data_IF_326729154171
#
_entry.id   IF_326729154171
#
_cell.length_a   1.000
_cell.length_b   1.000
_cell.length_c   1.000
_cell.angle_alpha   90.00
_cell.angle_beta   90.00
_cell.angle_gamma   90.00
#
_symmetry.space_group_name_H-M   'P 1'
#
loop_
_entity.id
_entity.type
_entity.pdbx_description
1 polymer ?
#
# COMPACT_ATOMS: atom_id res chain seq x y z
N UNK A 1 -2.56 -8.23 -20.78
CA UNK A 1 -3.28 -7.17 -20.92
C UNK A 1 -4.64 -7.50 -20.80
N UNK A 2 -5.09 -8.84 -20.65
CA UNK A 2 -6.50 -8.75 -20.36
C UNK A 2 -6.99 -9.29 -18.80
N UNK A 3 -6.14 -9.58 -17.47
CA UNK A 3 -6.10 -10.06 -16.70
C UNK A 3 -6.57 -8.39 -15.88
N UNK A 4 -5.74 -7.46 -16.66
CA UNK A 4 -6.15 -5.95 -15.82
C UNK A 4 -7.05 -5.86 -15.99
N UNK A 5 -7.99 -5.62 -17.70
CA UNK A 5 -8.96 -4.77 -18.22
C UNK A 5 -9.92 -4.12 -17.22
N UNK A 6 -10.23 -4.60 -15.77
CA UNK A 6 -10.98 -4.32 -14.91
C UNK A 6 -10.67 -4.30 -13.72
N UNK A 7 -9.38 -3.96 -13.54
CA UNK A 7 -8.78 -3.85 -12.31
C UNK A 7 -8.04 -2.19 -12.61
N UNK A 8 -8.89 -2.00 -10.88
CA UNK A 8 -8.01 -0.66 -10.25
C UNK A 8 -6.67 -0.89 -9.21
N UNK A 9 -5.42 -0.77 -9.82
CA UNK A 9 -4.65 -0.68 -8.11
C UNK A 9 -4.14 0.25 -7.62
N UNK A 10 -4.51 -0.37 -6.36
CA UNK A 10 -4.15 0.92 -5.44
C UNK A 10 -2.35 0.99 -5.54
N UNK A 11 -2.03 2.11 -5.29
CA UNK A 11 -0.37 2.10 -5.39
C UNK A 11 -0.48 3.14 -4.22
N UNK A 12 0.43 3.28 -3.00
CA UNK A 12 0.93 3.96 -2.09
C UNK A 12 2.03 4.89 -2.71
N UNK A 13 1.92 6.00 -2.38
CA UNK A 13 2.85 7.50 -3.45
C UNK A 13 4.47 6.75 -2.56
N UNK A 14 5.57 7.22 -2.86
CA UNK A 14 6.75 6.98 -2.29
C UNK A 14 7.50 7.25 -1.04
N UNK A 15 6.58 8.62 -0.91
CA UNK A 15 6.40 9.00 0.25
C UNK A 15 6.28 8.12 1.43
N UNK A 16 4.59 7.94 1.34
CA UNK A 16 4.22 6.57 2.24
C UNK A 16 5.06 5.63 2.06
N UNK A 17 5.77 4.92 1.33
CA UNK A 17 6.62 3.91 1.60
C UNK A 17 7.71 4.23 2.39
N UNK A 18 8.56 5.73 1.79
CA UNK A 18 9.30 5.82 3.00
C UNK A 18 9.24 6.25 3.98
N UNK A 19 7.73 6.36 4.55
CA UNK A 19 7.62 6.65 6.04
C UNK A 19 7.41 5.27 7.07
N UNK A 20 7.21 4.44 6.13
CA UNK A 20 7.37 2.76 6.72
C UNK A 20 8.41 3.25 8.01
N UNK A 21 8.38 1.79 8.63
CA UNK A 21 9.88 1.22 9.49
C UNK A 21 10.70 1.01 8.17
N UNK A 22 11.92 0.63 8.47
CA UNK A 22 12.91 -0.02 7.10
C UNK A 22 12.24 0.35 5.60
N UNK A 23 11.79 1.86 5.32
CA UNK A 23 11.20 2.44 4.53
C UNK A 23 10.78 1.21 2.94
N UNK A 24 10.25 0.28 3.92
CA UNK A 24 9.76 -0.69 2.83
C UNK A 24 8.45 -1.45 3.42
N UNK A 25 7.63 -1.73 2.58
CA UNK A 25 6.29 -2.57 2.60
C UNK A 25 7.09 -3.93 3.24
N UNK A 26 6.52 -4.40 4.58
CA UNK A 26 7.25 -5.52 4.87
C UNK A 26 7.00 -6.88 3.63
N UNK A 27 7.82 -7.69 3.61
CA UNK A 27 8.37 -8.78 2.79
C UNK A 27 8.65 -10.02 3.65
N UNK A 28 9.16 -10.49 2.81
CA UNK A 28 9.31 -12.11 2.92
C UNK A 28 10.69 -12.14 3.84
N UNK A 29 11.84 -11.13 3.21
CA UNK A 29 12.97 -11.12 3.88
C UNK A 29 13.22 -11.12 5.22
N UNK A 30 12.02 -10.49 5.60
CA UNK A 30 11.82 -9.92 7.65
C UNK A 30 12.11 -11.01 8.56
N UNK A 31 11.60 -12.44 7.64
CA UNK A 31 11.81 -13.70 8.45
C UNK A 31 13.28 -14.47 8.91
N UNK A 32 13.87 -13.97 7.78
CA UNK A 32 15.49 -14.04 7.69
C UNK A 32 16.03 -12.81 8.63
N UNK A 33 15.68 -11.66 8.72
CA UNK A 33 16.37 -10.49 8.80
C UNK A 33 16.29 -9.94 10.39
N UNK A 34 15.24 -10.26 10.63
CA UNK A 34 14.21 -9.75 12.16
C UNK A 34 14.09 -11.05 13.41
N UNK A 35 13.99 -10.47 14.39
CA UNK A 35 13.52 -11.77 15.20
C UNK A 35 11.57 -11.18 15.22
N UNK A 36 11.14 -12.31 16.15
CA UNK A 36 9.56 -12.69 16.18
C UNK A 36 9.07 -11.40 16.23
N UNK A 37 9.46 -10.65 17.85
CA UNK A 37 8.89 -9.64 18.22
C UNK A 37 9.58 -7.93 17.51
N UNK A 38 9.95 -7.62 16.99
CA UNK A 38 10.74 -7.25 16.21
C UNK A 38 9.43 -7.04 14.68
N UNK A 39 9.54 -8.35 14.23
CA UNK A 39 8.59 -8.25 12.86
C UNK A 39 7.61 -8.86 13.25
N UNK A 40 6.67 -8.69 14.22
CA UNK A 40 5.81 -8.76 14.85
C UNK A 40 5.26 -6.93 14.46
N UNK A 41 5.82 -6.71 15.41
CA UNK A 41 5.65 -5.26 15.68
C UNK A 41 5.69 -4.33 14.26
N UNK A 42 6.61 -4.22 13.89
CA UNK A 42 6.79 -3.19 12.24
C UNK A 42 5.72 -4.32 11.33
N UNK A 43 5.29 -5.27 11.15
CA UNK A 43 4.37 -5.59 10.32
C UNK A 43 2.84 -5.07 11.03
N UNK A 44 2.51 -5.01 12.29
CA UNK A 44 1.27 -4.73 12.70
C UNK A 44 1.34 -3.22 12.53
N UNK A 45 2.26 -2.69 12.77
CA UNK A 45 2.53 -0.81 12.36
C UNK A 45 2.23 -0.95 11.06
N UNK A 46 2.64 -1.23 9.87
CA UNK A 46 2.16 -1.10 8.70
C UNK A 46 0.92 -1.28 8.31
N UNK A 47 0.49 -2.42 8.46
CA UNK A 47 -1.34 -2.81 8.95
C UNK A 47 -2.15 -1.48 9.21
N UNK A 48 -1.36 -1.20 10.20
CA UNK A 48 -2.15 -0.47 10.85
C UNK A 48 -2.22 1.11 10.13
N UNK A 49 -1.02 1.56 9.82
CA UNK A 49 -0.68 2.99 8.99
C UNK A 49 -1.09 2.98 7.36
N UNK A 50 -1.67 1.69 7.02
CA UNK A 50 -2.32 1.55 5.98
C UNK A 50 -3.40 1.83 5.90
N UNK A 51 -4.32 1.32 6.62
CA UNK A 51 -5.99 1.82 7.18
C UNK A 51 -6.27 3.13 6.59
N UNK A 52 -5.38 4.48 6.21
CA UNK A 52 -5.48 5.84 5.87
C UNK A 52 -5.92 5.14 4.43
N UNK A 53 -5.56 4.66 3.39
CA UNK A 53 -5.99 3.86 1.86
C UNK A 53 -7.77 3.84 2.08
N UNK A 54 -8.03 2.75 2.91
CA UNK A 54 -9.35 2.20 3.49
C UNK A 54 -10.18 3.79 3.63
N UNK A 55 -9.50 4.75 4.06
CA UNK A 55 -10.14 6.16 4.79
C UNK A 55 -10.49 6.58 3.45
N UNK A 56 -9.10 7.12 2.74
CA UNK A 56 -9.03 7.71 1.69
C UNK A 56 -10.39 7.29 0.71
N UNK A 57 -10.14 5.88 0.31
CA UNK A 57 -10.97 5.25 -0.23
C UNK A 57 -12.90 5.16 -0.52
N UNK A 58 -13.46 5.33 1.14
CA UNK A 58 -14.28 5.42 1.84
C UNK A 58 -14.58 6.68 1.61
N UNK A 59 -14.24 7.67 0.82
CA UNK A 59 -14.46 9.17 0.82
C UNK A 59 -14.38 9.37 -0.78
N UNK A 60 -13.91 8.53 -1.74
CA UNK A 60 -14.34 8.90 -2.84
C UNK A 60 -15.58 9.06 -3.53
N UNK A 61 -16.42 9.57 -4.21
CA UNK A 61 -17.20 9.60 -5.05
C UNK A 61 -17.01 9.06 -6.52
N UNK A 62 -18.03 8.51 -7.39
CA UNK A 62 -17.82 8.00 -8.70
C UNK A 62 -17.77 9.44 -9.55
N UNK A 63 -17.69 10.56 -9.71
CA UNK A 63 -17.31 11.63 -10.23
C UNK A 63 -15.75 11.64 -9.71
N UNK A 64 -14.91 11.42 -8.76
CA UNK A 64 -13.77 11.44 -8.54
C UNK A 64 -12.93 10.73 -8.67
N UNK A 65 -13.13 9.41 -9.04
CA UNK A 65 -12.05 8.86 -9.46
C UNK A 65 -11.40 8.98 -10.58
N UNK A 66 -11.88 10.23 -12.26
CA UNK A 66 -11.55 10.60 -13.14
C UNK A 66 -10.43 11.38 -12.52
N UNK A 67 -10.27 11.97 -11.87
CA UNK A 67 -9.27 13.22 -11.09
C UNK A 67 -7.52 12.37 -10.61
N UNK A 68 -7.61 10.80 -9.81
CA UNK A 68 -7.21 10.36 -9.11
C UNK A 68 -6.42 8.82 -10.07
N UNK A 69 -7.08 8.14 -10.89
CA UNK A 69 -6.72 7.53 -12.03
C UNK A 69 -5.30 7.94 -13.12
N UNK A 70 -4.69 6.75 -13.13
CA UNK A 70 -3.39 6.77 -14.14
C UNK A 70 -3.77 5.81 -15.20
N UNK A 71 -3.47 5.86 -16.22
CA UNK A 71 -3.51 4.29 -16.60
C UNK A 71 -1.72 4.04 -16.93
N UNK A 72 -2.22 2.69 -16.34
CA UNK A 72 -1.08 1.92 -15.92
C UNK A 72 -0.14 2.02 -17.19
N UNK A 73 1.23 1.84 -16.65
CA UNK A 73 2.65 2.11 -17.34
C UNK A 73 2.96 1.51 -18.45
N UNK A 74 2.07 0.28 -18.90
CA UNK A 74 2.37 -0.81 -20.02
C UNK A 74 1.13 -0.90 -21.07
#
# INVERSE_FOLDING_TARGET
>A
HDHYSRTILLVPKQTFVKSLPFEKIPDRNDFVELNDDERKAYWHEVVQRSQIFSQQLARLQPTDWAKHIEPLPW
#
